data_IF_321911284587
#
_entry.id   IF_321911284587
#
_cell.length_a   1.000
_cell.length_b   1.000
_cell.length_c   1.000
_cell.angle_alpha   90.00
_cell.angle_beta   90.00
_cell.angle_gamma   90.00
#
_symmetry.space_group_name_H-M   'P 1'
#
loop_
_entity.id
_entity.type
_entity.pdbx_description
1 polymer ?
#
# COMPACT_ATOMS: atom_id res chain seq x y z
N UNK A 1 3.05 -7.69 -1.76
CA UNK A 1 1.32 -8.14 -1.96
C UNK A 1 0.75 -7.57 -0.65
N UNK A 2 1.46 -8.68 -0.18
CA UNK A 2 0.91 -8.49 1.43
C UNK A 2 0.54 -7.32 2.34
N UNK A 3 1.84 -6.36 2.26
CA UNK A 3 2.05 -4.70 2.60
C UNK A 3 0.83 -3.80 2.15
N UNK A 4 0.29 -4.39 0.89
CA UNK A 4 0.13 -3.56 -0.27
C UNK A 4 -1.82 -4.10 0.34
N UNK A 5 -2.08 -5.46 0.28
CA UNK A 5 -3.26 -5.68 1.39
C UNK A 5 -3.55 -5.16 2.48
N UNK A 6 -2.29 -4.60 3.44
CA UNK A 6 -2.90 -4.52 4.70
C UNK A 6 -2.94 -2.37 4.46
N UNK A 7 -3.06 -1.82 3.59
CA UNK A 7 -2.90 -0.65 3.31
C UNK A 7 -4.25 -0.54 2.90
N UNK A 8 -4.72 -1.16 1.93
CA UNK A 8 -6.02 -1.63 1.67
C UNK A 8 -7.37 -1.61 2.40
N UNK A 9 -6.96 -2.75 3.16
CA UNK A 9 -7.59 -2.74 4.51
C UNK A 9 -7.37 -2.01 5.87
N UNK A 10 -7.05 -1.02 5.97
CA UNK A 10 -6.21 0.33 6.64
C UNK A 10 -7.39 1.09 6.05
N UNK A 11 -7.46 1.65 4.56
CA UNK A 11 -8.17 2.27 3.86
C UNK A 11 -9.50 2.00 4.22
N UNK A 12 -10.09 0.84 3.90
CA UNK A 12 -11.55 0.63 4.45
C UNK A 12 -11.73 0.38 5.39
N UNK A 13 -11.14 0.35 6.93
CA UNK A 13 -10.70 0.30 8.18
C UNK A 13 -11.66 1.92 8.58
N UNK A 14 -10.92 3.12 7.41
CA UNK A 14 -10.75 4.20 8.01
C UNK A 14 -12.49 4.95 7.53
N UNK A 15 -13.45 3.96 6.95
CA UNK A 15 -14.50 4.74 6.86
C UNK A 15 -15.68 4.70 8.03
N UNK A 16 -14.85 3.58 8.92
CA UNK A 16 -15.43 3.66 9.99
C UNK A 16 -15.07 4.41 11.33
N UNK A 17 -15.56 4.36 12.97
CA UNK A 17 -15.14 4.62 13.87
C UNK A 17 -14.21 3.77 14.32
N UNK A 18 -13.06 3.72 13.62
CA UNK A 18 -12.14 2.86 14.59
C UNK A 18 -11.42 3.95 15.90
N UNK A 19 -10.67 3.40 17.00
CA UNK A 19 -9.90 3.34 17.98
C UNK A 19 -8.23 3.83 17.52
N UNK A 20 -8.13 3.60 16.35
CA UNK A 20 -6.80 4.01 15.82
C UNK A 20 -6.69 5.32 15.35
N UNK A 21 -6.32 6.33 15.68
CA UNK A 21 -6.65 7.74 15.37
C UNK A 21 -6.11 8.05 13.90
N UNK A 22 -6.63 8.80 13.03
CA UNK A 22 -5.97 9.13 11.74
C UNK A 22 -6.04 7.31 11.00
N UNK A 23 -5.96 7.01 11.03
CA UNK A 23 -5.70 5.14 10.76
C UNK A 23 -5.44 5.84 8.77
N UNK A 24 -6.05 6.36 8.62
CA UNK A 24 -6.31 7.04 6.87
C UNK A 24 -4.40 7.25 6.33
N UNK A 25 -4.31 8.63 7.46
CA UNK A 25 -3.03 8.88 6.90
C UNK A 25 -1.40 8.00 7.39
N UNK A 26 -2.27 7.35 8.15
CA UNK A 26 -1.06 5.74 8.64
C UNK A 26 -1.08 5.19 7.11
N UNK A 27 -2.03 4.88 6.77
CA UNK A 27 -2.51 3.79 5.48
C UNK A 27 -1.45 4.29 4.09
N UNK A 28 -1.87 6.35 4.19
CA UNK A 28 -1.28 6.75 2.74
C UNK A 28 0.85 6.30 2.99
N UNK A 29 1.30 6.56 4.40
CA UNK A 29 2.10 6.83 4.78
C UNK A 29 3.17 5.47 4.50
N UNK A 30 2.09 4.31 4.79
CA UNK A 30 2.33 2.97 4.69
C UNK A 30 2.86 2.62 2.99
N UNK A 31 1.58 3.22 2.21
CA UNK A 31 1.16 2.97 1.20
C UNK A 31 2.98 3.92 0.12
N UNK A 32 2.96 5.11 0.43
CA UNK A 32 3.92 5.64 -0.06
C UNK A 32 5.64 5.49 0.67
N UNK A 33 5.65 4.49 1.68
CA UNK A 33 6.76 4.06 1.93
C UNK A 33 7.16 2.56 1.11
N UNK A 34 6.13 1.72 0.88
CA UNK A 34 6.02 0.94 0.10
C UNK A 34 6.49 0.78 -1.51
N UNK A 35 5.98 2.29 -1.67
CA UNK A 35 6.08 2.58 -3.36
C UNK A 35 8.40 2.85 -3.72
N UNK A 36 8.90 3.57 -2.52
CA UNK A 36 9.98 3.52 -2.45
C UNK A 36 10.96 2.20 -2.70
N UNK A 37 10.52 0.92 -2.69
CA UNK A 37 11.10 -0.47 -2.94
C UNK A 37 10.79 -1.06 -4.32
N UNK A 38 10.16 -0.01 -5.10
CA UNK A 38 10.29 -0.24 -6.69
C UNK A 38 11.56 -0.50 -7.16
N UNK A 39 11.54 -1.37 -8.11
CA UNK A 39 13.20 -0.76 -8.78
C UNK A 39 12.85 0.34 -9.68
N UNK A 40 13.93 0.69 -10.15
CA UNK A 40 14.47 1.51 -11.66
C UNK A 40 13.51 1.61 -12.25
N UNK A 41 12.94 0.56 -12.76
CA UNK A 41 11.81 0.54 -13.69
C UNK A 41 9.97 0.36 -13.20
N UNK A 42 10.21 0.69 -11.82
CA UNK A 42 8.90 0.99 -11.35
C UNK A 42 8.12 -0.67 -10.79
N UNK A 43 9.05 -1.40 -10.97
CA UNK A 43 9.15 -2.97 -10.86
C UNK A 43 8.86 -3.48 -8.82
N UNK A 44 7.24 -4.31 -8.55
CA UNK A 44 7.85 -4.78 -7.69
C UNK A 44 8.16 -6.36 -7.64
N UNK A 45 8.89 -7.24 -6.86
CA UNK A 45 9.24 -8.44 -6.44
C UNK A 45 7.89 -9.27 -5.71
N UNK A 46 8.56 -10.61 -5.35
CA UNK A 46 7.61 -11.13 -4.09
C UNK A 46 7.69 -9.98 -3.09
N UNK A 47 8.78 -9.95 -2.47
CA UNK A 47 9.56 -9.99 -1.41
C UNK A 47 10.49 -8.66 -1.38
N UNK A 48 10.81 -8.71 0.04
CA UNK A 48 11.41 -7.32 0.13
C UNK A 48 12.66 -7.96 1.70
N UNK A 49 13.84 -8.23 1.44
CA UNK A 49 14.48 -8.43 2.19
C UNK A 49 14.85 -7.07 2.96
N UNK A 50 15.20 -7.29 4.58
CA UNK A 50 15.71 -6.63 5.73
C UNK A 50 16.37 -5.44 5.03
N UNK A 51 17.31 -6.25 4.00
CA UNK A 51 18.35 -4.82 3.17
C UNK A 51 17.72 -4.10 2.74
N UNK A 52 16.64 -4.44 1.92
CA UNK A 52 15.32 -3.69 1.13
C UNK A 52 15.53 -3.85 -0.55
N UNK A 53 16.70 -4.84 -0.70
CA UNK A 53 16.98 -5.91 -2.15
C UNK A 53 15.29 -6.46 -2.26
N UNK A 54 14.76 -6.56 -3.57
CA UNK A 54 13.71 -7.17 -3.95
C UNK A 54 14.24 -8.71 -3.89
N UNK A 55 13.51 -9.77 -3.47
CA UNK A 55 13.58 -11.16 -3.63
C UNK A 55 12.40 -11.66 -4.31
N UNK A 56 13.02 -12.84 -4.69
CA UNK A 56 11.84 -13.82 -5.40
C UNK A 56 11.54 -13.78 -7.14
N UNK A 57 10.48 -13.54 -7.24
CA UNK A 57 9.87 -13.64 -8.78
C UNK A 57 9.47 -12.06 -8.79
N UNK A 58 10.67 -11.32 -9.81
CA UNK A 58 10.20 -10.27 -10.20
C UNK A 58 10.00 -9.86 -12.45
N UNK A 59 9.37 -9.38 -12.41
CA UNK A 59 8.08 -8.70 -11.84
C UNK A 59 7.19 -9.41 -11.41
N UNK A 60 6.74 -9.42 -10.25
CA UNK A 60 5.57 -9.67 -9.73
C UNK A 60 4.04 -9.34 -9.87
N UNK A 61 3.46 -9.78 -10.87
CA UNK A 61 1.61 -9.76 -10.86
C UNK A 61 0.81 -9.48 -10.04
N UNK A 62 0.54 -10.49 -8.70
CA UNK A 62 0.02 -10.19 -7.90
C UNK A 62 0.69 -8.46 -7.04
N UNK A 63 1.69 -8.40 -6.58
CA UNK A 63 2.30 -6.90 -5.68
C UNK A 63 1.78 -6.06 -6.64
N UNK A 64 2.33 -6.09 -8.08
CA UNK A 64 1.38 -4.89 -8.89
C UNK A 64 0.09 -4.78 -8.59
N UNK A 65 -0.77 -5.98 -8.70
CA UNK A 65 -2.31 -6.38 -8.89
C UNK A 65 -2.75 -5.40 -7.39
N UNK A 66 -1.90 -6.10 -6.64
CA UNK A 66 -1.83 -5.50 -5.13
C UNK A 66 -1.57 -3.96 -4.77
N UNK A 67 -0.70 -3.54 -5.38
CA UNK A 67 -0.47 -2.04 -5.24
C UNK A 67 -1.48 -1.40 -6.36
N UNK A 68 -1.79 -1.41 -7.46
CA UNK A 68 -3.49 -1.14 -7.96
C UNK A 68 -4.39 -0.89 -6.76
N UNK A 69 -4.75 -1.56 -6.39
CA UNK A 69 -5.93 -2.22 -5.45
C UNK A 69 -6.20 -1.21 -4.65
N UNK A 70 -4.96 -1.07 -3.64
CA UNK A 70 -4.60 -0.10 -2.58
C UNK A 70 -5.10 1.24 -3.26
N UNK A 71 -4.12 1.36 -4.25
CA UNK A 71 -4.05 2.82 -4.58
C UNK A 71 -5.19 2.69 -4.46
N UNK A 72 -6.35 2.74 -5.17
CA UNK A 72 -7.90 2.85 -5.48
C UNK A 72 -9.05 3.07 -4.78
N UNK A 73 -8.47 2.11 -3.32
CA UNK A 73 -8.61 2.44 -2.05
C UNK A 73 -8.71 3.39 -1.22
N UNK A 74 -7.31 3.41 -1.45
CA UNK A 74 -6.92 5.09 -0.46
C UNK A 74 -7.51 6.07 -1.11
N UNK A 75 -7.68 6.04 -2.39
CA UNK A 75 -8.51 7.66 -3.24
C UNK A 75 -9.70 7.52 -3.07
N UNK A 76 -10.11 6.39 -2.62
CA UNK A 76 -11.83 6.67 -2.03
C UNK A 76 -12.04 7.44 -1.03
N UNK A 77 -10.94 6.98 -0.09
CA UNK A 77 -10.85 7.86 1.46
C UNK A 77 -10.64 9.53 1.51
N UNK A 78 -9.52 9.89 0.55
CA UNK A 78 -8.97 10.75 0.32
C UNK A 78 -10.09 11.80 0.09
N UNK A 79 -11.24 11.46 -0.82
CA UNK A 79 -11.88 12.53 -1.21
C UNK A 79 -13.14 12.56 -0.29
N UNK A 80 -13.07 11.95 0.53
CA UNK A 80 -14.41 11.95 1.88
C UNK A 80 -13.75 12.80 3.22
N UNK A 81 -12.96 13.17 3.30
CA UNK A 81 -11.90 13.78 4.41
C UNK A 81 -11.40 14.91 4.02
N UNK A 82 -11.74 14.95 3.05
CA UNK A 82 -10.88 16.44 2.83
C UNK A 82 -11.85 17.59 2.92
N UNK A 83 -13.18 17.40 2.93
CA UNK A 83 -14.47 18.55 3.35
C UNK A 83 -14.67 19.26 4.59
#
# INVERSE_FOLDING_TARGET
MVTFWLVEAMARAAKYDVPIPNIWKLALSHFDNILSYANHLGMFSEEVAISGEQMGNSPQAFSHLACVSAAINLGRIGRVGGD
#
